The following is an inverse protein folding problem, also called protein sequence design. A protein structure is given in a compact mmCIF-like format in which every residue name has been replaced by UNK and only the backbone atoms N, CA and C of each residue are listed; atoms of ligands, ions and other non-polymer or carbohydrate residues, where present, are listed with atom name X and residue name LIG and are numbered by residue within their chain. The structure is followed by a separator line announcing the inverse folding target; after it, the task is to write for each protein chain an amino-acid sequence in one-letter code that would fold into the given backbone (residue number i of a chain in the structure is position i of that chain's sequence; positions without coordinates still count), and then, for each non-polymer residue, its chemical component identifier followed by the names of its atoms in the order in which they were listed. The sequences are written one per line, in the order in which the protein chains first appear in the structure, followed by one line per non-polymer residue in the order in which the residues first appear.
data_IF_309002983198
#
_entry.id   IF_309002983198
#
_cell.length_a   1.000
_cell.length_b   1.000
_cell.length_c   1.000
_cell.angle_alpha   90.00
_cell.angle_beta   90.00
_cell.angle_gamma   90.00
#
_symmetry.space_group_name_H-M   'P 1'
#
loop_
_entity.id
_entity.type
_entity.pdbx_description
1 polymer ?
#
# COMPACT_ATOMS: atom_id res chain seq x y z
N UNK A 1 1.35 0.66 -14.86
CA UNK A 1 1.85 -0.84 -15.05
C UNK A 1 2.08 -1.14 -16.33
N UNK A 2 3.09 -1.73 -16.65
CA UNK A 2 3.58 -2.53 -17.85
C UNK A 2 3.47 -4.14 -17.89
N UNK A 3 2.43 -4.62 -17.09
CA UNK A 3 2.20 -6.23 -16.92
C UNK A 3 1.15 -6.44 -18.59
N UNK A 4 1.20 -7.65 -18.89
CA UNK A 4 0.55 -8.20 -19.70
C UNK A 4 -1.45 -8.57 -19.05
N UNK A 5 -1.64 -7.58 -19.57
CA UNK A 5 -3.38 -8.20 -18.85
C UNK A 5 -3.87 -9.13 -19.40
N UNK A 6 -3.63 -10.07 -21.00
CA UNK A 6 -4.27 -11.08 -21.41
C UNK A 6 -3.30 -12.04 -20.92
N UNK A 7 -2.00 -11.75 -20.56
CA UNK A 7 -1.70 -13.37 -19.89
C UNK A 7 -2.22 -13.66 -18.36
N UNK A 8 -2.08 -11.98 -17.92
CA UNK A 8 -3.30 -11.87 -16.29
C UNK A 8 -4.54 -12.96 -16.61
N UNK A 9 -5.18 -12.38 -17.32
CA UNK A 9 -6.70 -12.57 -17.48
C UNK A 9 -6.76 -14.26 -17.81
N UNK A 10 -5.87 -14.60 -18.59
CA UNK A 10 -6.10 -16.15 -18.94
C UNK A 10 -5.54 -17.16 -17.26
N UNK A 11 -4.63 -16.51 -16.77
CA UNK A 11 -4.19 -16.97 -15.01
C UNK A 11 -5.47 -17.10 -13.98
N UNK A 12 -6.23 -15.65 -14.05
CA UNK A 12 -7.09 -15.71 -13.68
C UNK A 12 -8.35 -17.05 -13.46
N UNK A 13 -8.65 -16.64 -14.80
CA UNK A 13 -9.56 -17.69 -15.33
C UNK A 13 -8.81 -19.28 -15.26
N UNK A 14 -7.76 -19.80 -15.46
CA UNK A 14 -7.30 -20.59 -15.24
C UNK A 14 -7.16 -21.38 -13.67
N UNK A 15 -7.11 -20.09 -12.88
CA UNK A 15 -7.33 -20.49 -11.57
C UNK A 15 -8.88 -20.72 -11.05
N UNK A 16 -9.48 -19.77 -11.43
CA UNK A 16 -11.38 -19.65 -11.25
C UNK A 16 -12.06 -21.04 -11.54
N UNK A 17 -11.19 -21.77 -12.98
CA UNK A 17 -11.69 -22.86 -13.30
C UNK A 17 -11.04 -24.28 -12.30
N UNK A 18 -9.88 -24.02 -11.98
CA UNK A 18 -9.34 -25.16 -10.60
C UNK A 18 -9.85 -25.26 -9.43
N UNK A 19 -10.64 -23.94 -8.94
CA UNK A 19 -11.01 -23.58 -7.85
C UNK A 19 -12.31 -24.43 -7.80
N UNK A 20 -12.92 -24.37 -8.88
CA UNK A 20 -14.37 -24.79 -9.28
C UNK A 20 -14.39 -26.64 -9.34
N UNK A 21 -13.23 -27.14 -9.72
CA UNK A 21 -13.26 -28.58 -10.26
C UNK A 21 -12.85 -29.09 -8.64
N UNK A 22 -12.09 -28.67 -8.21
CA UNK A 22 -11.85 -29.07 -6.47
C UNK A 22 -13.16 -28.69 -5.69
N UNK A 23 -14.24 -28.16 -6.06
CA UNK A 23 -15.32 -27.86 -5.03
C UNK A 23 -15.00 -26.76 -3.99
N UNK A 24 -14.28 -25.88 -4.73
CA UNK A 24 -13.27 -24.41 -3.45
C UNK A 24 -14.72 -22.72 -4.12
N UNK A 25 -15.36 -23.17 -5.39
CA UNK A 25 -16.13 -22.19 -5.33
C UNK A 25 -16.78 -21.80 -4.05
N UNK A 26 -17.09 -20.65 -4.17
CA UNK A 26 -17.63 -20.10 -2.59
C UNK A 26 -17.03 -20.16 -1.77
N UNK A 27 -15.66 -20.73 -1.58
CA UNK A 27 -14.78 -21.15 -0.48
C UNK A 27 -13.63 -19.76 -0.05
N UNK A 28 -13.32 -19.50 -1.71
CA UNK A 28 -12.07 -19.03 -2.43
C UNK A 28 -12.43 -17.72 -3.24
N UNK A 29 -12.25 -16.70 -2.99
CA UNK A 29 -12.35 -15.80 -3.85
C UNK A 29 -10.60 -15.26 -4.12
N UNK A 30 -10.78 -15.03 -5.69
CA UNK A 30 -9.74 -14.18 -6.30
C UNK A 30 -9.99 -13.18 -6.03
N UNK A 31 -8.46 -12.33 -5.65
CA UNK A 31 -7.94 -10.93 -5.30
C UNK A 31 -7.06 -10.34 -6.75
N UNK A 32 -7.72 -9.12 -7.19
CA UNK A 32 -7.36 -8.61 -8.22
C UNK A 32 -7.54 -6.81 -8.96
N UNK A 33 -7.40 -6.77 -9.79
CA UNK A 33 -5.73 -7.18 -10.60
C UNK A 33 -4.65 -6.40 -10.27
N UNK A 34 -4.24 -6.61 -8.39
CA UNK A 34 -2.73 -6.12 -7.99
C UNK A 34 -2.01 -5.59 -8.81
N UNK A 35 -2.86 -4.22 -9.05
CA UNK A 35 -2.15 -2.92 -10.53
C UNK A 35 -1.32 -1.91 -9.43
N UNK A 36 0.03 -2.30 -9.44
CA UNK A 36 0.69 -1.08 -9.14
C UNK A 36 0.32 0.55 -10.14
N UNK A 37 0.09 1.41 -9.29
CA UNK A 37 -0.81 2.91 -9.41
C UNK A 37 0.08 3.58 -9.36
N UNK A 38 0.09 4.99 -10.04
CA UNK A 38 0.92 6.45 -9.64
C UNK A 38 -0.34 6.87 -9.99
N UNK A 39 -0.95 7.56 -11.06
CA UNK A 39 -1.75 8.16 -11.24
C UNK A 39 -3.47 7.19 -11.84
N UNK A 40 -4.30 8.33 -11.51
CA UNK A 40 -5.77 7.26 -12.36
C UNK A 40 -5.61 6.88 -14.02
N UNK A 41 -4.76 6.98 -14.87
CA UNK A 41 -4.59 6.72 -16.20
C UNK A 41 -4.92 4.76 -16.06
N UNK A 42 -3.77 4.61 -15.03
CA UNK A 42 -3.95 3.22 -14.56
C UNK A 42 -5.37 2.17 -14.50
N UNK A 43 -6.66 3.18 -14.01
CA UNK A 43 -7.46 2.72 -13.90
C UNK A 43 -8.78 1.75 -14.69
N UNK A 44 -7.60 1.71 -16.41
CA UNK A 44 -7.75 0.62 -16.90
C UNK A 44 -7.91 -0.71 -16.30
N UNK A 45 -7.17 -1.23 -16.00
CA UNK A 45 -6.75 -2.14 -15.42
C UNK A 45 -7.80 -3.21 -14.63
N UNK A 46 -8.42 -1.80 -14.01
CA UNK A 46 -10.04 -1.93 -12.72
C UNK A 46 -10.98 -2.43 -13.70
N UNK A 47 -11.39 -1.43 -14.58
CA UNK A 47 -12.31 -2.13 -15.59
C UNK A 47 -12.25 -2.77 -16.90
N UNK A 48 -11.09 -2.89 -17.36
CA UNK A 48 -10.82 -4.55 -18.34
C UNK A 48 -11.18 -5.91 -17.28
N UNK A 49 -10.68 -5.61 -16.00
CA UNK A 49 -11.33 -6.91 -14.74
C UNK A 49 -12.43 -6.93 -14.59
N UNK A 50 -13.29 -6.08 -14.56
CA UNK A 50 -14.51 -5.59 -14.27
C UNK A 50 -15.31 -6.68 -16.13
N UNK A 51 -15.07 -6.22 -16.45
CA UNK A 51 -15.94 -6.19 -18.27
C UNK A 51 -15.44 -7.47 -18.59
N UNK A 52 -13.94 -8.10 -18.50
CA UNK A 52 -13.79 -9.52 -19.10
C UNK A 52 -13.75 -10.59 -18.17
N UNK A 53 -13.49 -10.19 -16.96
CA UNK A 53 -13.56 -11.32 -15.47
C UNK A 53 -14.50 -11.64 -15.03
N UNK A 54 -15.79 -10.23 -14.91
CA UNK A 54 -16.77 -10.51 -13.79
C UNK A 54 -16.67 -11.07 -12.72
N UNK A 55 -17.29 -12.28 -12.20
CA UNK A 55 -17.51 -12.79 -10.79
C UNK A 55 -16.70 -13.71 -10.72
N UNK A 56 -15.15 -13.78 -11.91
CA UNK A 56 -14.23 -14.28 -11.31
C UNK A 56 -13.39 -13.63 -9.86
N UNK A 57 -13.42 -12.21 -10.19
CA UNK A 57 -12.84 -11.57 -8.94
C UNK A 57 -14.14 -11.26 -8.19
N UNK A 58 -13.39 -11.75 -6.98
CA UNK A 58 -14.08 -11.72 -5.82
C UNK A 58 -14.13 -10.14 -4.75
N UNK A 59 -12.85 -9.48 -5.04
CA UNK A 59 -11.86 -8.61 -4.34
C UNK A 59 -11.00 -7.79 -5.15
N UNK A 60 -11.52 -6.57 -5.54
CA UNK A 60 -10.53 -5.46 -6.19
C UNK A 60 -9.48 -5.01 -5.55
N UNK A 61 -8.32 -5.14 -5.73
CA UNK A 61 -6.92 -4.17 -5.71
C UNK A 61 -6.16 -3.70 -6.14
N UNK A 62 -5.16 -2.80 -5.92
CA UNK A 62 -4.22 -1.93 -6.08
C UNK A 62 -3.31 -1.87 -5.00
N UNK A 63 -1.77 -1.23 -5.85
CA UNK A 63 -1.00 -1.35 -5.00
C UNK A 63 -0.58 0.14 -5.37
N UNK A 64 0.23 0.96 -3.85
CA UNK A 64 0.57 2.63 -4.47
C UNK A 64 1.61 2.60 -3.51
N UNK A 65 2.25 3.81 -4.29
CA UNK A 65 3.64 4.20 -3.09
C UNK A 65 3.10 5.84 -4.21
N UNK A 66 2.87 6.59 -2.98
CA UNK A 66 1.82 7.67 -3.26
C UNK A 66 3.49 8.69 -2.48
N UNK A 67 3.85 9.86 -3.58
CA UNK A 67 4.69 11.25 -2.84
C UNK A 67 3.70 11.87 -1.79
N UNK A 68 5.05 12.29 -1.02
CA UNK A 68 4.56 13.13 0.35
C UNK A 68 3.21 14.56 -0.14
N UNK A 69 3.86 15.02 -1.13
CA UNK A 69 2.82 16.48 -1.56
C UNK A 69 1.57 15.20 -2.46
N UNK A 70 1.75 14.39 -3.07
CA UNK A 70 0.14 14.05 -3.36
C UNK A 70 -0.74 13.45 -2.25
N UNK A 71 -0.32 13.04 -1.18
CA UNK A 71 -0.90 12.87 -0.07
C UNK A 71 -1.18 14.44 0.52
N UNK A 72 -0.59 15.38 0.65
CA UNK A 72 -0.80 16.66 1.74
C UNK A 72 -1.57 17.28 0.89
N UNK A 73 -1.58 17.39 -0.53
CA UNK A 73 -2.69 18.04 -1.61
C UNK A 73 -3.94 17.39 -1.28
N UNK A 74 -4.07 16.43 -1.17
CA UNK A 74 -5.36 15.85 -1.12
C UNK A 74 -5.77 15.43 -2.45
N UNK A 75 -4.45 15.41 -3.71
CA UNK A 75 -4.79 14.35 -4.90
C UNK A 75 -4.75 13.38 -4.70
N UNK A 76 -4.48 12.63 -3.86
CA UNK A 76 -4.12 10.93 -3.32
C UNK A 76 -5.86 10.25 -3.22
N UNK A 77 -6.56 11.06 -2.60
CA UNK A 77 -7.61 10.57 -2.95
C UNK A 77 -8.70 10.66 -3.80
N UNK A 78 -8.76 11.67 -4.46
CA UNK A 78 -9.24 11.82 -6.26
C UNK A 78 -8.60 10.43 -6.99
N UNK A 79 -7.06 10.41 -7.03
CA UNK A 79 -6.96 9.19 -7.58
C UNK A 79 -7.26 7.82 -7.31
N UNK A 80 -7.82 7.61 -5.80
CA UNK A 80 -8.08 6.60 -5.37
C UNK A 80 -9.79 6.20 -5.71
N UNK A 81 -10.62 7.66 -6.06
CA UNK A 81 -11.69 7.63 -6.29
C UNK A 81 -12.01 6.80 -7.53
N UNK A 82 -11.11 7.61 -8.52
CA UNK A 82 -10.97 7.26 -10.05
C UNK A 82 -10.83 5.29 -9.87
N UNK A 83 -10.20 5.08 -9.59
CA UNK A 83 -10.21 3.34 -9.67
C UNK A 83 -11.56 2.74 -8.66
N UNK A 84 -11.86 3.48 -7.66
CA UNK A 84 -13.23 3.18 -6.70
C UNK A 84 -14.54 2.91 -7.83
N UNK A 85 -14.71 4.07 -8.83
CA UNK A 85 -16.01 3.82 -9.73
C UNK A 85 -15.60 2.85 -10.44
N UNK A 86 -14.60 2.53 -10.97
CA UNK A 86 -14.45 1.03 -11.85
C UNK A 86 -15.24 0.05 -11.18
N UNK A 87 -15.04 -0.31 -10.03
CA UNK A 87 -15.72 -1.39 -9.31
C UNK A 87 -16.60 -1.50 -9.19
N UNK A 88 -17.20 -2.44 -9.78
CA UNK A 88 -18.63 -2.64 -10.03
C UNK A 88 -19.33 -2.77 -8.44
N UNK A 89 -20.70 -2.33 -8.08
CA UNK A 89 -21.51 -2.61 -7.71
C UNK A 89 -21.99 -3.75 -6.39
N UNK A 90 -21.62 -3.31 -5.24
CA UNK A 90 -21.59 -4.52 -4.20
C UNK A 90 -20.39 -5.28 -4.17
N UNK A 91 -19.63 -4.68 -5.13
CA UNK A 91 -17.93 -5.28 -4.85
C UNK A 91 -17.13 -4.36 -3.98
N UNK A 92 -16.01 -5.35 -3.16
CA UNK A 92 -15.03 -4.04 -2.30
C UNK A 92 -13.86 -4.18 -2.99
N UNK A 93 -13.30 -3.11 -2.68
CA UNK A 93 -11.63 -2.79 -3.48
C UNK A 93 -11.22 -2.50 -1.89
N UNK A 94 -9.70 -2.93 -1.89
CA UNK A 94 -8.43 -2.60 -1.15
C UNK A 94 -7.66 -2.09 -1.60
N UNK A 95 -6.80 -1.49 -0.98
CA UNK A 95 -5.49 -1.28 -0.65
C UNK A 95 -4.35 -2.59 -0.80
N UNK A 96 -4.03 -3.08 -1.47
CA UNK A 96 -3.14 -4.36 -0.98
C UNK A 96 -1.52 -4.11 -0.93
N UNK A 97 -1.29 -3.26 -1.42
CA UNK A 97 0.32 -2.34 -0.67
C UNK A 97 0.07 -0.71 -0.44
N UNK A 98 0.86 -0.70 0.70
CA UNK A 98 0.53 0.83 0.92
C UNK A 98 2.31 1.25 1.37
N UNK A 99 2.69 2.58 0.91
CA UNK A 99 4.00 2.83 1.38
C UNK A 99 4.13 4.54 0.73
N UNK A 100 5.20 4.89 1.29
CA UNK A 100 6.05 6.28 0.34
C UNK A 100 6.74 6.42 -0.60
N UNK A 101 6.89 6.66 -1.83
CA UNK A 101 8.33 7.10 -2.71
C UNK A 101 7.89 8.68 -2.68
N UNK A 102 9.34 9.50 -2.65
CA UNK A 102 9.26 10.77 -2.96
C UNK A 102 9.83 10.92 -3.99
N UNK A 103 9.09 10.69 -5.14
CA UNK A 103 9.47 11.07 -7.01
C UNK A 103 8.98 11.70 -7.57
N UNK A 104 8.20 12.10 -6.88
CA UNK A 104 7.74 14.02 -7.45
C UNK A 104 8.39 14.63 -7.23
N UNK A 105 8.27 16.14 -8.58
CA UNK A 105 9.63 16.96 -7.96
C UNK A 105 9.64 17.59 -6.73
N UNK A 106 7.98 18.11 -6.75
CA UNK A 106 7.75 18.35 -5.25
C UNK A 106 8.28 18.23 -3.47
N UNK A 107 8.83 16.88 -4.10
CA UNK A 107 9.51 16.21 -3.16
C UNK A 107 10.58 15.90 -2.93
N UNK A 108 11.80 16.41 -3.83
CA UNK A 108 12.97 16.06 -4.55
C UNK A 108 13.65 16.10 -3.15
N UNK A 109 13.80 16.86 -2.10
CA UNK A 109 14.86 17.59 -0.88
C UNK A 109 14.55 16.11 0.11
N UNK A 110 13.57 15.79 -0.26
CA UNK A 110 12.88 14.38 0.85
C UNK A 110 13.62 13.01 -0.01
N UNK A 111 13.44 13.13 -1.01
CA UNK A 111 14.17 11.98 -1.70
C UNK A 111 16.24 11.58 -1.87
N UNK A 112 16.10 13.18 -2.05
CA UNK A 112 17.53 13.22 -1.65
C UNK A 112 18.09 12.98 -0.36
N UNK A 113 17.48 13.57 0.77
CA UNK A 113 17.81 12.83 2.00
C UNK A 113 17.53 11.40 2.19
N UNK A 114 16.36 10.40 1.76
CA UNK A 114 16.42 9.12 1.76
C UNK A 114 17.37 8.50 1.16
N UNK A 115 17.46 9.25 -0.40
CA UNK A 115 18.93 8.05 -0.82
C UNK A 115 20.54 8.77 0.16
N UNK A 116 20.58 9.70 1.00
CA UNK A 116 21.78 10.30 1.55
C UNK A 116 21.75 9.44 3.16
N UNK A 117 20.39 9.04 3.36
CA UNK A 117 20.84 8.37 4.11
C UNK A 117 20.45 6.68 4.05
N UNK A 118 20.17 6.30 3.11
CA UNK A 118 20.53 4.58 2.55
C UNK A 118 22.06 4.86 2.38
N UNK A 119 22.50 5.76 1.46
CA UNK A 119 23.86 5.61 1.27
C UNK A 119 25.01 5.22 2.67
N UNK A 120 24.29 6.14 3.32
CA UNK A 120 25.29 5.87 4.78
C UNK A 120 24.98 5.03 6.00
N UNK A 121 24.05 4.09 5.42
CA UNK A 121 23.82 2.80 6.14
C UNK A 121 24.56 1.83 5.43
N UNK A 122 25.25 0.96 6.27
CA UNK A 122 26.24 -0.06 6.31
C UNK A 122 24.94 -1.30 5.30
N UNK A 123 23.71 -1.37 5.43
CA UNK A 123 23.23 -2.72 4.98
C UNK A 123 21.92 -2.18 4.21
N UNK A 124 22.04 -0.83 3.47
CA UNK A 124 20.63 -0.51 3.16
C UNK A 124 20.99 -0.61 1.95
N UNK A 125 20.07 -1.18 0.98
CA UNK A 125 19.78 -0.99 -0.51
C UNK A 125 19.52 0.45 -0.47
N UNK A 126 20.13 1.39 -1.81
CA UNK A 126 20.26 2.51 -2.20
C UNK A 126 18.90 2.98 -2.89
N UNK A 127 18.39 1.53 -3.72
CA UNK A 127 17.96 2.57 -4.59
C UNK A 127 16.04 2.33 -4.34
N UNK A 128 15.99 1.38 -3.10
CA UNK A 128 14.65 0.79 -2.62
C UNK A 128 14.42 1.15 -1.20
N UNK A 129 15.23 1.54 -0.27
CA UNK A 129 14.91 1.66 1.10
C UNK A 129 14.63 3.18 1.25
N UNK A 130 13.40 2.81 2.32
CA UNK A 130 12.42 3.72 2.45
C UNK A 130 13.19 4.50 3.90
N UNK A 131 14.21 5.14 4.34
CA UNK A 131 14.98 5.72 5.68
C UNK A 131 14.13 6.44 6.09
N UNK A 132 12.82 7.00 6.38
CA UNK A 132 12.14 8.15 7.26
C UNK A 132 11.08 6.63 7.63
N UNK A 133 11.42 4.99 7.40
CA UNK A 133 10.78 4.28 8.24
C UNK A 133 10.89 4.56 10.08
N UNK A 134 12.45 5.04 10.46
CA UNK A 134 13.04 5.49 11.67
C UNK A 134 12.14 6.64 11.69
N UNK A 135 11.54 7.50 11.60
CA UNK A 135 10.94 8.80 11.98
C UNK A 135 9.99 8.81 12.40
N UNK A 136 9.52 9.26 13.77
CA UNK A 136 7.88 9.06 14.24
C UNK A 136 7.15 9.41 12.97
N UNK A 137 7.66 10.38 12.80
CA UNK A 137 6.53 11.48 11.07
C UNK A 137 6.31 10.37 9.88
N UNK A 138 6.62 9.41 10.02
CA UNK A 138 6.34 8.35 8.97
C UNK A 138 5.04 7.78 9.40
N UNK A 139 4.97 7.48 10.85
CA UNK A 139 3.66 6.86 11.13
C UNK A 139 2.35 8.04 10.96
N UNK A 140 2.59 9.08 11.04
CA UNK A 140 1.43 10.08 10.94
C UNK A 140 1.15 10.82 9.28
N UNK A 141 2.38 10.47 8.38
CA UNK A 141 1.93 10.83 7.13
C UNK A 141 1.49 9.23 6.36
N UNK A 142 1.46 7.68 7.21
CA UNK A 142 0.74 6.49 6.84
C UNK A 142 -0.59 6.77 7.38
N UNK A 143 -0.56 7.16 8.49
CA UNK A 143 -2.42 7.32 8.70
C UNK A 143 -2.47 8.27 8.43
N UNK A 144 -2.60 9.53 7.33
CA UNK A 144 -2.82 10.56 6.89
C UNK A 144 -3.47 10.03 5.26
N UNK A 145 -2.62 9.13 4.78
CA UNK A 145 -2.84 7.99 3.54
C UNK A 145 -3.61 6.89 3.85
N UNK A 146 -3.65 6.07 5.01
CA UNK A 146 -4.73 5.42 5.49
C UNK A 146 -6.70 6.46 5.81
N UNK A 147 -6.29 7.44 5.63
CA UNK A 147 -7.77 7.73 6.16
C UNK A 147 -8.31 8.62 4.70
N UNK A 148 -7.55 8.88 3.89
CA UNK A 148 -7.51 9.25 2.35
C UNK A 148 -8.15 7.71 1.22
N UNK A 149 -7.53 6.99 2.15
CA UNK A 149 -7.96 5.26 1.31
C UNK A 149 -9.62 5.41 2.00
N UNK A 150 -9.61 5.47 3.10
CA UNK A 150 -10.88 5.24 3.56
C UNK A 150 -12.04 5.92 2.96
N UNK A 151 -11.84 7.47 2.95
CA UNK A 151 -12.40 8.56 2.72
C UNK A 151 -12.94 7.97 0.94
N UNK A 152 -11.57 7.41 0.27
CA UNK A 152 -12.25 7.14 -0.91
C UNK A 152 -13.11 5.87 -1.36
N UNK A 153 -13.75 5.49 -0.20
CA UNK A 153 -14.35 3.85 0.17
C UNK A 153 -13.53 2.66 -0.31
N UNK A 154 -12.66 2.49 0.24
CA UNK A 154 -11.94 1.44 0.51
C UNK A 154 -12.44 0.53 1.80
N UNK A 155 -12.23 -0.73 1.38
CA UNK A 155 -12.51 -1.47 2.80
C UNK A 155 -11.41 -2.22 3.57
N UNK A 156 -10.46 -1.98 2.84
CA UNK A 156 -9.27 -2.21 3.70
C UNK A 156 -7.78 -1.62 3.30
N UNK A 157 -6.64 -1.97 4.03
CA UNK A 157 -5.08 -1.33 3.43
C UNK A 157 -4.10 -2.33 4.53
N UNK A 158 -3.12 -2.66 3.31
CA UNK A 158 -2.05 -3.14 3.70
C UNK A 158 -0.78 -2.33 3.73
N UNK A 159 0.10 -1.90 5.06
CA UNK A 159 1.04 -1.26 4.78
C UNK A 159 2.32 -2.49 4.72
N UNK A 160 2.93 -1.65 3.51
CA UNK A 160 4.34 -2.49 3.36
C UNK A 160 5.87 -1.61 3.83
N UNK A 161 5.92 -2.17 5.06
CA UNK A 161 5.48 -3.73 5.04
C UNK A 161 6.24 -3.83 6.13
N UNK A 162 5.94 -5.34 6.61
CA UNK A 162 5.68 -5.97 8.17
C UNK A 162 7.51 -5.94 8.63
N UNK A 163 8.17 -5.86 7.70
CA UNK A 163 9.50 -6.59 7.88
C UNK A 163 10.42 -6.02 6.72
N UNK A 164 12.08 -5.94 6.97
CA UNK A 164 12.31 -5.72 5.70
C UNK A 164 13.24 -7.03 4.93
N UNK A 165 13.70 -6.50 3.49
CA UNK A 165 13.75 -7.51 2.75
C UNK A 165 14.94 -7.02 2.15
N UNK A 166 15.43 -8.62 2.27
CA UNK A 166 16.71 -8.89 1.29
C UNK A 166 16.28 -8.57 0.30
N UNK A 167 17.64 -8.24 -0.65
CA UNK A 167 17.84 -7.62 -2.18
C UNK A 167 18.97 -8.83 -2.55
N UNK A 168 18.37 -9.56 -3.20
CA UNK A 168 19.30 -10.67 -3.87
C UNK A 168 20.01 -10.52 -4.93
N UNK A 169 19.37 -9.93 -5.68
CA UNK A 169 20.07 -9.61 -7.56
C UNK A 169 20.36 -8.43 -7.46
N UNK A 170 20.77 -7.31 -7.08
CA UNK A 170 21.28 -6.05 -7.05
C UNK A 170 22.36 -6.14 -6.09
N UNK A 171 21.97 -6.26 -4.66
CA UNK A 171 22.83 -6.18 -3.52
C UNK A 171 22.02 -7.52 -2.63
N UNK A 172 22.99 -8.45 -2.76
CA UNK A 172 22.30 -9.45 -2.14
C UNK A 172 23.14 -9.62 -0.32
N UNK A 173 23.90 -8.67 -0.20
CA UNK A 173 24.44 -7.85 1.00
C UNK A 173 23.21 -7.15 1.94
N UNK A 174 22.44 -6.46 1.07
CA UNK A 174 21.70 -5.31 1.52
C UNK A 174 20.10 -5.98 1.85
N UNK A 175 19.81 -4.86 2.70
CA UNK A 175 18.18 -4.73 3.08
C UNK A 175 18.22 -3.96 2.20
N UNK A 176 16.52 -3.98 1.58
CA UNK A 176 15.39 -3.40 1.34
C UNK A 176 14.48 -2.95 2.60
N UNK A 177 15.14 -1.75 3.37
CA UNK A 177 14.57 -0.79 4.51
C UNK A 177 13.01 -0.45 4.64
N UNK A 178 12.27 -1.43 4.81
CA UNK A 178 10.67 -0.54 4.62
C UNK A 178 9.88 -1.03 5.70
N UNK A 179 10.53 -1.71 6.67
CA UNK A 179 9.49 -2.75 7.48
C UNK A 179 9.30 -1.88 8.93
N UNK A 180 8.11 -2.07 9.49
CA UNK A 180 7.86 -1.53 10.90
C UNK A 180 9.06 -1.89 11.94
N UNK A 181 9.99 -3.57 10.99
CA UNK A 181 10.80 -3.65 12.14
C UNK A 181 11.84 -4.31 11.51
N UNK A 182 13.23 -4.85 11.69
CA UNK A 182 13.79 -5.92 11.45
C UNK A 182 14.17 -7.37 12.36
N UNK A 183 13.72 -8.49 11.65
CA UNK A 183 13.43 -9.49 12.50
C UNK A 183 14.91 -10.18 12.45
N UNK A 184 15.98 -9.68 11.74
CA UNK A 184 17.60 -10.05 11.60
C UNK A 184 18.41 -8.84 11.85
N UNK A 185 17.78 -7.81 12.81
CA UNK A 185 18.36 -6.85 12.98
C UNK A 185 19.35 -6.79 14.09
N UNK A 186 19.25 -7.81 15.07
CA UNK A 186 20.58 -8.23 15.52
C UNK A 186 21.43 -8.92 15.23
N UNK A 187 21.22 -9.97 14.30
CA UNK A 187 22.18 -10.80 13.63
C UNK A 187 22.91 -9.93 12.24
N UNK A 188 22.24 -9.32 11.68
CA UNK A 188 22.81 -8.10 10.78
C UNK A 188 23.43 -7.13 11.10
N UNK A 189 22.93 -6.27 12.25
CA UNK A 189 23.45 -4.95 12.42
C UNK A 189 24.35 -4.85 13.69
N UNK A 190 24.05 -5.95 14.75
CA UNK A 190 24.43 -5.40 15.78
C UNK A 190 23.12 -5.58 17.24
N UNK A 191 23.43 -6.09 18.24
CA UNK A 191 22.43 -6.04 19.22
C UNK A 191 21.94 -5.10 19.59
N UNK A 192 20.02 -4.79 19.91
CA UNK A 192 20.02 -3.74 19.55
C UNK A 192 18.97 -3.17 18.86
N UNK A 193 19.30 -3.83 17.21
CA UNK A 193 19.08 -3.46 16.47
C UNK A 193 17.23 -3.77 16.08
N UNK A 194 17.21 -4.88 16.55
CA UNK A 194 16.09 -5.51 16.16
C UNK A 194 15.14 -5.04 17.31
N UNK A 195 14.42 -3.82 16.61
CA UNK A 195 13.87 -3.04 17.65
C UNK A 195 12.24 -2.40 16.60
N UNK A 196 10.98 -2.44 17.16
CA UNK A 196 9.53 -2.03 16.11
C UNK A 196 10.85 -0.62 16.25
N UNK A 197 10.38 -0.22 14.75
CA UNK A 197 10.40 1.29 14.47
C UNK A 197 9.06 1.94 14.93
N UNK A 198 9.31 3.63 14.78
CA UNK A 198 8.48 4.52 15.30
C UNK A 198 6.96 4.34 14.83
N UNK A 199 7.12 4.42 13.61
CA UNK A 199 6.26 4.25 12.70
C UNK A 199 4.94 2.98 13.39
N UNK A 200 5.47 1.67 13.58
CA UNK A 200 5.01 0.96 14.00
C UNK A 200 3.65 0.97 15.29
N UNK A 201 4.14 2.26 15.88
CA UNK A 201 2.85 2.14 16.83
C UNK A 201 1.56 3.24 16.78
N UNK A 202 2.20 3.58 15.90
CA UNK A 202 0.56 4.57 14.96
C UNK A 202 -0.32 3.79 13.83
N UNK A 203 0.68 2.72 13.28
CA UNK A 203 -0.58 1.55 12.40
C UNK A 203 -0.83 1.14 12.88
N UNK A 204 -0.31 0.38 14.53
CA UNK A 204 -0.49 -0.69 15.38
C UNK A 204 -2.19 0.05 16.18
N UNK A 205 -1.58 1.39 16.54
CA UNK A 205 -3.19 2.17 16.90
C UNK A 205 -4.48 2.05 15.86
N UNK A 206 -4.23 2.74 15.00
CA UNK A 206 -5.27 2.29 13.50
C UNK A 206 -5.71 1.41 13.29
N UNK A 207 -4.94 -0.01 13.70
CA UNK A 207 -5.52 -1.21 13.47
C UNK A 207 -6.14 -1.61 14.44
N UNK A 208 -6.02 -1.62 15.76
CA UNK A 208 -6.74 -1.37 17.45
C UNK A 208 -8.23 -0.88 16.96
N UNK A 209 -7.93 0.41 16.82
CA UNK A 209 -9.45 0.99 16.66
C UNK A 209 -10.00 1.18 15.18
N UNK A 210 -9.44 1.02 14.20
CA UNK A 210 -10.44 0.70 13.05
C UNK A 210 -10.84 -1.24 12.99
N UNK A 211 -11.59 -1.52 13.65
CA UNK A 211 -11.67 -3.25 13.68
C UNK A 211 -12.53 -3.79 12.36
N UNK A 212 -11.94 -4.82 11.86
CA UNK A 212 -12.66 -5.67 11.02
C UNK A 212 -14.14 -5.28 11.53
N UNK A 213 -15.16 -5.49 10.30
CA UNK A 213 -16.73 -5.03 10.35
C UNK A 213 -16.74 -3.41 11.09
N UNK A 214 -16.02 -2.44 11.01
CA UNK A 214 -16.64 -1.09 11.03
C UNK A 214 -17.27 -0.78 9.99
N UNK A 215 -18.06 0.03 10.54
CA UNK A 215 -19.13 1.13 9.56
C UNK A 215 -18.28 2.38 9.63
N UNK A 216 -17.73 3.37 8.44
CA UNK A 216 -17.57 4.16 8.56
C UNK A 216 -18.19 5.72 7.99
N UNK A 217 -17.89 6.90 8.91
CA UNK A 217 -18.99 7.60 8.48
C UNK A 217 -18.25 8.79 7.91
N UNK A 218 -18.95 9.57 7.04
CA UNK A 218 -18.58 11.10 6.52
C UNK A 218 -18.19 11.85 8.07
N UNK A 219 -16.80 12.54 7.77
CA UNK A 219 -16.63 12.99 9.29
C UNK A 219 -16.11 14.61 8.60
N UNK A 220 -16.90 15.81 9.24
CA UNK A 220 -16.41 16.88 8.72
C UNK A 220 -15.94 17.85 9.89
N UNK A 221 -14.35 18.28 9.58
CA UNK A 221 -13.54 18.85 10.42
C UNK A 221 -14.04 20.08 10.47
N UNK A 222 -13.94 21.14 11.23
CA UNK A 222 -14.19 22.52 11.32
C UNK A 222 -13.17 23.28 12.08
N UNK A 223 -12.97 24.61 11.84
CA UNK A 223 -11.88 25.53 12.85
C UNK A 223 -10.56 24.93 13.21
N UNK A 224 -9.99 23.52 12.11
CA UNK A 224 -8.60 23.62 12.70
C UNK A 224 -8.07 22.52 11.32
N UNK A 225 -7.00 23.81 11.08
CA UNK A 225 -6.26 23.79 9.51
C UNK A 225 -5.32 22.29 9.61
N UNK A 226 -5.46 21.47 8.75
CA UNK A 226 -4.34 20.18 8.68
C UNK A 226 -5.05 19.45 9.46
N UNK A 227 -6.55 18.94 9.95
CA UNK A 227 -6.86 17.79 10.99
C UNK A 227 -7.31 17.23 9.88
N UNK A 228 -7.34 15.65 10.00
CA UNK A 228 -7.73 15.04 8.99
C UNK A 228 -8.55 14.12 9.98
N UNK A 229 -9.71 13.59 10.11
CA UNK A 229 -10.43 12.79 10.63
C UNK A 229 -11.16 11.45 10.19
N UNK A 230 -11.48 10.19 11.12
CA UNK A 230 -12.21 9.08 10.31
C UNK A 230 -12.94 8.87 10.98
N UNK A 231 -14.30 8.66 11.08
CA UNK A 231 -15.31 8.18 12.53
C UNK A 231 -15.30 6.54 12.05
N UNK A 232 -16.01 6.13 13.01
CA UNK A 232 -16.22 4.85 12.63
C UNK A 232 -16.94 4.02 13.97
#
# INVERSE_FOLDING_TARGET
ADGDFDLWAKAVSYFRGRLDAEGLAGKVELVGPDAAIWGPEEAWWVSRSRDELGDRIGLYDIHTYPSKCTVNSGEYTRILEAYRREVPAGKKIVMGEIGFKFVEPADSLLQAENLRRAAAHPNASTDDSQMFVYDPMYGTDMADALFQTIHAGYSGCIAWMLDDTMHFKEAPDKLKIWGFWNIFGDEIFGAGEERVRPWYYAWSLLCRTLRPGSDFFAADVRGAAGVKAVAA
#
